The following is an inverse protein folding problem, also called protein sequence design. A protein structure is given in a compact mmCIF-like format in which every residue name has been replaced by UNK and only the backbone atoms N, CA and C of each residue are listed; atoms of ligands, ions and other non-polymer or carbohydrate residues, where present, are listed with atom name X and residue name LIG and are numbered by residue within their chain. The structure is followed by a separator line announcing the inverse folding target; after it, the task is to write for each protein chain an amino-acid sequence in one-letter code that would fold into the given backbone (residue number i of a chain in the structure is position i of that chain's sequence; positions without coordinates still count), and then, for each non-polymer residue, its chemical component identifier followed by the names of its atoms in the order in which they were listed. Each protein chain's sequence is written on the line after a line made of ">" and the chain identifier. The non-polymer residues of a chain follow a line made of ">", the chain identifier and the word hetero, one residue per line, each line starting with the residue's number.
data_IF_758706453697
#
_entry.id   IF_758706453697
#
_cell.length_a   1.000
_cell.length_b   1.000
_cell.length_c   1.000
_cell.angle_alpha   90.00
_cell.angle_beta   90.00
_cell.angle_gamma   90.00
#
_symmetry.space_group_name_H-M   'P 1'
#
loop_
_entity.id
_entity.type
_entity.pdbx_description
1 polymer ?
#
# COMPACT_ATOMS: atom_id res chain seq x y z
N UNK A 1 -3.44 8.11 -5.53
CA UNK A 1 -3.87 7.53 -4.69
C UNK A 1 -4.02 7.57 -3.05
N UNK A 2 -2.74 7.75 -2.37
CA UNK A 2 -2.83 7.51 -0.90
C UNK A 2 -3.35 9.27 -1.09
N UNK A 3 -3.20 10.31 -1.72
CA UNK A 3 -4.29 11.26 -1.02
C UNK A 3 -6.11 11.20 -1.10
N UNK A 4 -6.52 10.35 -1.44
CA UNK A 4 -8.33 10.05 -2.24
C UNK A 4 -8.21 9.24 -0.48
N UNK A 5 -7.54 8.88 0.32
CA UNK A 5 -8.00 8.00 0.96
C UNK A 5 -8.53 8.59 2.22
N UNK A 6 -10.21 8.10 2.70
CA UNK A 6 -10.47 8.88 4.14
C UNK A 6 -9.41 8.27 5.18
N UNK A 7 -9.61 9.07 6.46
CA UNK A 7 -9.29 8.50 7.62
C UNK A 7 -9.47 7.70 8.05
N UNK A 8 -11.07 7.06 8.03
CA UNK A 8 -11.81 5.96 8.78
C UNK A 8 -12.01 4.70 7.60
N UNK A 9 -11.16 4.41 6.92
CA UNK A 9 -10.82 3.76 5.55
C UNK A 9 -10.54 2.40 6.21
N UNK A 10 -10.99 1.58 5.83
CA UNK A 10 -10.63 0.07 5.86
C UNK A 10 -9.68 -0.36 4.36
N UNK A 11 -8.57 -1.03 4.50
CA UNK A 11 -7.67 -1.53 3.54
C UNK A 11 -7.40 -3.05 3.51
N UNK A 12 -7.81 -3.32 2.19
CA UNK A 12 -7.35 -5.10 1.68
C UNK A 12 -6.82 -4.93 1.13
N UNK A 13 -5.39 -5.66 1.33
CA UNK A 13 -4.32 -5.95 0.99
C UNK A 13 -3.99 -7.29 0.02
N UNK A 14 -3.54 -7.18 -1.35
CA UNK A 14 -2.93 -8.46 -1.62
C UNK A 14 -1.61 -8.57 -2.83
N UNK A 15 -1.17 -9.75 -1.87
CA UNK A 15 0.16 -9.48 -2.18
C UNK A 15 0.63 -10.33 -3.06
N UNK A 16 1.20 -10.23 -4.23
CA UNK A 16 2.12 -11.21 -5.25
C UNK A 16 3.56 -11.12 -5.16
N UNK A 17 4.13 -12.38 -5.63
CA UNK A 17 5.94 -12.27 -5.03
C UNK A 17 6.11 -13.60 -5.23
N UNK A 18 7.50 -13.99 -5.68
CA UNK A 18 7.90 -15.10 -5.16
C UNK A 18 8.15 -15.39 -3.68
N UNK A 19 8.01 -16.94 -3.07
CA UNK A 19 8.05 -17.20 -1.87
C UNK A 19 7.64 -16.23 -0.70
N UNK A 20 7.00 -15.97 -1.05
CA UNK A 20 6.45 -14.48 0.14
C UNK A 20 6.88 -14.74 1.72
N UNK A 21 7.67 -14.82 2.13
CA UNK A 21 7.90 -15.17 3.59
C UNK A 21 9.50 -14.60 3.83
N UNK A 22 10.04 -13.93 4.75
CA UNK A 22 11.13 -12.97 5.18
C UNK A 22 12.21 -13.16 3.90
N UNK A 23 12.34 -14.14 3.38
CA UNK A 23 13.65 -14.29 2.29
C UNK A 23 13.18 -14.30 0.93
N UNK A 24 11.45 -14.14 0.98
CA UNK A 24 11.24 -14.00 -0.48
C UNK A 24 10.79 -12.76 -0.93
N UNK A 25 10.35 -12.30 -2.57
CA UNK A 25 10.51 -11.37 -3.04
C UNK A 25 8.44 -10.64 -3.10
N UNK A 26 8.67 -9.32 -3.23
CA UNK A 26 7.57 -9.18 -2.82
C UNK A 26 7.22 -8.35 -4.64
N UNK A 27 6.38 -8.45 -5.49
CA UNK A 27 6.66 -8.15 -6.87
C UNK A 27 5.65 -6.91 -7.20
N UNK A 28 3.99 -7.72 -6.63
CA UNK A 28 2.72 -6.39 -6.83
C UNK A 28 2.36 -6.17 -5.62
N UNK A 29 1.76 -5.36 -5.30
CA UNK A 29 0.52 -5.22 -4.33
C UNK A 29 -0.72 -4.76 -4.55
N UNK A 30 -2.08 -5.22 -4.47
CA UNK A 30 -3.11 -4.50 -4.75
C UNK A 30 -3.84 -4.42 -3.51
N UNK A 31 -4.46 -3.00 -3.84
CA UNK A 31 -4.76 -2.07 -2.74
C UNK A 31 -6.15 -1.96 -2.77
N UNK A 32 -7.29 -2.57 -2.06
CA UNK A 32 -8.56 -1.65 -2.50
C UNK A 32 -9.38 -0.71 -1.25
N UNK A 33 -9.62 0.08 -1.43
CA UNK A 33 -10.04 1.13 -0.13
C UNK A 33 -11.41 1.20 0.29
N UNK A 34 -12.05 0.78 1.06
CA UNK A 34 -13.44 1.26 1.38
C UNK A 34 -13.73 2.45 2.26
N UNK A 35 -14.78 2.91 1.98
CA UNK A 35 -16.05 2.49 1.16
C UNK A 35 -15.53 2.90 -0.43
N UNK A 36 -14.91 3.52 -0.70
CA UNK A 36 -14.67 4.30 -2.48
C UNK A 36 -14.76 3.16 -3.67
N UNK A 37 -14.45 2.33 -2.51
CA UNK A 37 -13.86 1.26 -3.69
C UNK A 37 -13.00 1.05 -4.87
N UNK A 38 -12.13 1.78 -4.15
CA UNK A 38 -11.18 2.42 -5.01
C UNK A 38 -9.83 1.53 -5.11
N UNK A 39 -9.22 0.88 -6.37
CA UNK A 39 -8.08 -0.29 -6.03
C UNK A 39 -7.24 0.33 -7.02
N UNK A 40 -5.86 -0.08 -6.61
CA UNK A 40 -4.35 0.26 -6.95
C UNK A 40 -3.75 -0.34 -6.94
N UNK A 41 -2.91 -0.85 -7.96
CA UNK A 41 -1.89 -1.84 -8.47
C UNK A 41 -0.71 -1.50 -8.15
N UNK A 42 0.36 -1.99 -7.48
CA UNK A 42 1.28 -1.29 -7.45
C UNK A 42 2.28 -1.85 -7.23
N UNK A 43 3.32 -1.82 -8.02
CA UNK A 43 4.43 -2.63 -9.23
C UNK A 43 5.66 -2.00 -8.28
N UNK A 44 5.48 -3.17 -7.54
CA UNK A 44 6.66 -3.19 -6.09
C UNK A 44 8.08 -3.46 -6.71
N UNK A 45 7.88 -4.52 -7.95
CA UNK A 45 8.81 -4.96 -8.87
C UNK A 45 10.06 -3.72 -9.46
N UNK A 46 9.43 -3.11 -10.15
CA UNK A 46 10.11 -2.08 -10.21
C UNK A 46 10.30 -0.75 -9.64
N UNK A 47 9.48 -0.52 -9.12
CA UNK A 47 9.50 0.71 -8.48
C UNK A 47 10.83 0.38 -6.77
N UNK A 48 10.75 -0.82 -5.82
CA UNK A 48 11.22 -1.34 -5.14
C UNK A 48 10.83 -0.23 -3.86
N UNK A 49 11.85 0.25 -3.42
CA UNK A 49 11.76 1.01 -1.79
C UNK A 49 10.80 2.16 -1.89
N UNK A 50 10.52 2.99 -3.26
CA UNK A 50 9.86 4.20 -3.34
C UNK A 50 8.05 3.83 -3.82
N UNK A 51 7.85 2.56 -3.78
CA UNK A 51 6.40 1.58 -3.88
C UNK A 51 5.75 2.34 -2.24
N UNK A 52 6.84 2.48 -1.11
CA UNK A 52 6.38 2.67 -0.19
C UNK A 52 6.92 3.55 0.12
N UNK A 53 7.61 4.47 0.10
CA UNK A 53 8.37 6.01 0.29
C UNK A 53 8.18 7.03 -0.11
N UNK A 54 7.28 6.87 -1.69
CA UNK A 54 6.51 7.84 -2.24
C UNK A 54 5.86 8.89 -1.22
N UNK A 55 6.35 10.02 -1.24
CA UNK A 55 4.77 10.73 -0.59
C UNK A 55 3.74 11.28 -1.78
N UNK A 56 2.34 11.32 -1.17
CA UNK A 56 1.47 11.88 -2.08
C UNK A 56 1.64 13.29 -1.94
N UNK A 57 0.07 14.03 -2.53
CA UNK A 57 0.07 15.54 -2.24
C UNK A 57 -0.33 15.64 -0.98
N UNK A 58 -0.85 14.75 -0.07
CA UNK A 58 -1.00 15.00 1.72
C UNK A 58 0.44 14.91 1.80
N UNK A 59 1.20 14.50 1.41
CA UNK A 59 2.84 14.15 2.31
C UNK A 59 2.85 12.71 2.90
N UNK A 60 2.07 12.51 3.05
CA UNK A 60 1.68 10.84 3.38
C UNK A 60 2.36 9.71 2.65
N UNK A 61 3.04 9.05 2.79
CA UNK A 61 3.47 7.80 2.45
C UNK A 61 2.95 6.35 2.60
N UNK A 62 3.09 5.45 1.64
CA UNK A 62 2.67 3.96 1.98
C UNK A 62 2.74 3.40 3.33
N UNK A 63 3.86 3.45 3.50
CA UNK A 63 4.98 3.11 4.58
C UNK A 63 4.04 3.58 6.03
N UNK A 64 4.01 5.07 5.59
CA UNK A 64 3.58 5.78 6.95
C UNK A 64 2.23 5.08 7.18
N UNK A 65 1.48 5.00 6.52
CA UNK A 65 0.15 4.33 6.59
C UNK A 65 -0.33 3.08 6.85
N UNK A 66 1.19 2.12 6.69
CA UNK A 66 1.02 0.59 6.78
C UNK A 66 1.48 0.53 8.36
N UNK A 67 2.61 1.62 8.66
CA UNK A 67 3.35 1.51 9.88
C UNK A 67 1.99 2.38 11.00
N UNK A 68 0.82 2.59 11.05
CA UNK A 68 0.48 3.39 11.87
C UNK A 68 -0.69 2.92 12.68
N UNK A 69 -0.32 3.30 13.92
CA UNK A 69 -0.73 1.86 15.13
C UNK A 69 -1.89 2.58 15.24
N UNK A 70 -2.48 3.42 15.04
CA UNK A 70 -4.20 3.45 15.13
C UNK A 70 -4.93 3.18 14.05
N UNK A 71 -4.72 2.31 12.79
CA UNK A 71 -5.45 1.44 11.61
C UNK A 71 -6.02 0.22 12.50
N UNK A 72 -6.31 -0.60 13.77
CA UNK A 72 -6.58 -1.10 14.11
C UNK A 72 -8.43 -0.91 15.36
#
# INVERSE_FOLDING_TARGET
>A
FLSSIPPSSTFYLDLEGKSLTRNGTLSLLTVLVLPTQATSNIDVQTLGDSAFTTPGIGGNTLKALLEDPHIF
#
